data_IF_471369875375
#
_entry.id   IF_471369875375
#
_cell.length_a   1.000
_cell.length_b   1.000
_cell.length_c   1.000
_cell.angle_alpha   90.00
_cell.angle_beta   90.00
_cell.angle_gamma   90.00
#
_symmetry.space_group_name_H-M   'P 1'
#
loop_
_entity.id
_entity.type
_entity.pdbx_description
1 polymer ?
#
# COMPACT_ATOMS: atom_id res chain seq x y z
N UNK A 1 13.49 -14.42 -43.77
CA UNK A 1 12.23 -15.24 -43.31
C UNK A 1 11.10 -13.90 -42.58
N UNK A 2 9.90 -13.57 -42.86
CA UNK A 2 9.10 -13.02 -42.42
C UNK A 2 8.60 -13.13 -41.12
N UNK A 3 9.32 -13.22 -39.37
CA UNK A 3 8.65 -13.52 -38.34
C UNK A 3 6.92 -12.76 -38.20
N UNK A 4 6.27 -13.35 -37.84
CA UNK A 4 5.23 -12.97 -37.89
C UNK A 4 4.96 -12.60 -36.23
N UNK A 5 4.21 -11.37 -35.95
CA UNK A 5 4.17 -11.64 -34.24
C UNK A 5 2.23 -11.86 -34.41
N UNK A 6 1.79 -12.45 -32.76
CA UNK A 6 1.10 -12.87 -32.13
C UNK A 6 -0.68 -11.80 -32.40
N UNK A 7 -1.69 -12.12 -31.67
CA UNK A 7 -2.84 -11.79 -31.96
C UNK A 7 -3.38 -12.08 -30.40
N UNK A 8 -4.13 -11.17 -29.66
CA UNK A 8 -4.82 -11.35 -28.70
C UNK A 8 -5.87 -10.22 -27.79
N UNK A 9 -7.04 -10.68 -28.23
CA UNK A 9 -8.17 -9.68 -27.68
C UNK A 9 -8.35 -8.17 -28.71
N UNK A 10 -7.60 -8.72 -30.42
CA UNK A 10 -7.61 -7.58 -30.96
C UNK A 10 -6.65 -6.46 -31.53
N UNK A 11 -5.41 -7.01 -30.31
CA UNK A 11 -4.42 -6.48 -30.33
C UNK A 11 -3.23 -7.17 -31.03
N UNK A 12 -2.35 -6.59 -31.54
CA UNK A 12 -1.40 -7.53 -32.11
C UNK A 12 0.47 -7.37 -31.37
N UNK A 13 0.45 -8.20 -30.88
CA UNK A 13 1.91 -8.29 -30.37
C UNK A 13 3.10 -8.78 -31.48
N UNK A 14 4.30 -8.22 -31.09
CA UNK A 14 5.51 -8.49 -32.27
C UNK A 14 5.85 -9.72 -30.50
N UNK A 15 6.51 -10.34 -32.03
CA UNK A 15 7.64 -11.66 -30.90
C UNK A 15 8.23 -10.80 -29.85
N UNK A 16 8.20 -10.96 -28.84
CA UNK A 16 9.07 -11.12 -27.23
C UNK A 16 7.98 -9.53 -26.77
N UNK A 17 7.18 -9.06 -27.68
CA UNK A 17 6.31 -8.20 -26.60
C UNK A 17 5.71 -9.34 -25.56
N UNK A 18 4.85 -8.70 -24.78
CA UNK A 18 3.76 -9.07 -23.82
C UNK A 18 2.85 -8.30 -23.00
N UNK A 19 1.75 -8.78 -22.71
CA UNK A 19 0.68 -8.42 -22.34
C UNK A 19 0.26 -8.62 -20.45
N UNK A 20 -0.76 -8.23 -20.31
CA UNK A 20 -0.75 -8.47 -18.91
C UNK A 20 -2.38 -8.41 -18.73
N UNK A 21 -3.21 -9.51 -18.13
CA UNK A 21 -4.55 -9.75 -17.66
C UNK A 21 -5.12 -8.50 -16.76
N UNK A 22 -6.35 -8.44 -16.51
CA UNK A 22 -7.03 -8.00 -15.25
C UNK A 22 -6.30 -8.33 -14.26
N UNK A 23 -6.09 -7.18 -13.39
CA UNK A 23 -5.01 -7.61 -12.11
C UNK A 23 -3.66 -8.16 -12.19
N UNK A 24 -3.33 -8.28 -13.64
CA UNK A 24 -2.22 -8.70 -14.03
C UNK A 24 -1.39 -9.95 -13.13
N UNK A 25 -2.50 -10.91 -13.32
CA UNK A 25 -2.76 -12.68 -12.60
C UNK A 25 -2.04 -13.55 -13.63
N UNK A 26 -1.45 -12.80 -15.12
CA UNK A 26 -0.98 -13.81 -16.27
C UNK A 26 -0.60 -12.51 -16.62
N UNK A 27 0.94 -12.97 -17.30
CA UNK A 27 1.42 -12.36 -18.28
C UNK A 27 1.67 -13.39 -19.60
N UNK A 28 1.23 -12.48 -21.04
CA UNK A 28 1.83 -13.40 -21.60
C UNK A 28 2.00 -12.72 -23.10
N UNK A 29 3.16 -13.72 -23.18
CA UNK A 29 4.38 -13.15 -24.17
C UNK A 29 4.04 -13.60 -25.53
N UNK A 30 4.60 -13.12 -26.64
CA UNK A 30 4.17 -13.54 -27.44
C UNK A 30 5.87 -14.30 -28.20
N UNK A 31 5.74 -15.19 -28.75
CA UNK A 31 6.98 -16.09 -29.23
C UNK A 31 7.02 -16.12 -30.83
N UNK A 32 8.51 -16.79 -31.14
CA UNK A 32 8.51 -16.64 -32.48
C UNK A 32 7.79 -17.89 -33.55
N UNK A 33 7.12 -18.25 -32.93
CA UNK A 33 5.83 -19.39 -33.66
C UNK A 33 4.66 -18.69 -34.04
N UNK A 34 4.42 -17.40 -33.48
CA UNK A 34 3.20 -16.60 -33.95
C UNK A 34 2.13 -17.52 -32.22
N UNK A 35 2.78 -18.02 -31.51
CA UNK A 35 2.14 -18.41 -30.57
C UNK A 35 2.02 -17.53 -29.32
N UNK A 36 0.87 -17.09 -28.79
CA UNK A 36 1.07 -16.84 -26.93
C UNK A 36 1.62 -17.62 -25.95
N UNK A 37 2.38 -17.35 -25.07
CA UNK A 37 2.78 -18.20 -24.15
C UNK A 37 2.43 -17.36 -22.67
N UNK A 38 1.06 -17.66 -22.04
CA UNK A 38 0.95 -17.10 -20.82
C UNK A 38 1.17 -18.04 -19.36
N UNK A 39 1.71 -17.14 -18.69
CA UNK A 39 2.01 -17.47 -17.31
C UNK A 39 1.93 -17.13 -16.17
N UNK A 40 1.39 -17.60 -15.40
CA UNK A 40 0.66 -16.88 -13.67
C UNK A 40 2.00 -15.71 -13.64
N UNK A 41 1.33 -14.67 -12.96
CA UNK A 41 2.34 -13.36 -12.82
C UNK A 41 1.60 -12.30 -11.37
N UNK A 42 2.58 -12.08 -11.23
CA UNK A 42 2.09 -10.60 -10.38
C UNK A 42 3.08 -9.84 -10.17
N UNK A 43 2.37 -8.58 -10.01
CA UNK A 43 3.37 -6.93 -9.88
C UNK A 43 4.72 -7.26 -8.71
N UNK A 44 5.22 -7.27 -9.16
CA UNK A 44 6.78 -7.25 -8.21
C UNK A 44 6.10 -6.09 -6.64
N UNK A 45 6.63 -6.29 -5.65
CA UNK A 45 6.65 -5.81 -4.66
C UNK A 45 6.94 -3.95 -5.04
N UNK A 46 6.05 -2.92 -4.50
CA UNK A 46 6.09 -1.62 -5.05
C UNK A 46 6.15 -1.43 -6.68
N UNK A 47 4.78 -2.08 -7.13
CA UNK A 47 4.64 -2.73 -8.53
C UNK A 47 2.95 -2.07 -8.12
N UNK A 48 1.94 -1.45 -8.99
CA UNK A 48 0.70 -1.62 -8.91
C UNK A 48 0.21 -2.38 -10.31
N UNK A 49 -0.93 -3.17 -10.53
CA UNK A 49 -1.69 -3.39 -11.73
C UNK A 49 -2.38 -2.53 -12.00
N UNK A 50 -1.79 -1.79 -13.80
CA UNK A 50 -2.49 -0.88 -14.03
C UNK A 50 -2.41 0.09 -15.25
N UNK A 51 -2.92 0.94 -16.21
CA UNK A 51 -3.35 0.83 -17.32
C UNK A 51 -2.05 2.19 -17.45
N UNK A 52 -1.32 1.93 -18.16
CA UNK A 52 -0.81 3.54 -18.62
C UNK A 52 -0.35 3.58 -20.20
N UNK A 53 -0.73 4.51 -20.88
CA UNK A 53 -1.24 4.78 -22.34
C UNK A 53 -1.78 3.77 -22.67
N UNK A 54 -2.69 3.18 -22.32
CA UNK A 54 -3.84 2.16 -23.02
C UNK A 54 -3.50 0.67 -22.78
N UNK A 55 -1.97 0.64 -21.64
CA UNK A 55 -1.61 -0.54 -21.91
C UNK A 55 -1.19 -1.19 -20.63
N UNK A 56 -1.77 -2.46 -20.28
CA UNK A 56 -1.84 -2.74 -18.69
C UNK A 56 -0.28 -3.42 -18.73
N UNK A 57 0.08 -2.95 -17.53
CA UNK A 57 1.33 -3.54 -16.64
C UNK A 57 1.29 -3.38 -15.10
N UNK A 58 2.36 -3.72 -14.50
CA UNK A 58 3.09 -3.52 -13.26
C UNK A 58 3.54 -2.34 -13.21
N UNK A 59 3.07 -1.09 -12.76
CA UNK A 59 3.77 0.27 -12.84
C UNK A 59 4.47 0.28 -11.36
N UNK A 60 5.79 1.05 -11.05
CA UNK A 60 5.89 1.41 -9.89
C UNK A 60 5.18 2.47 -9.31
N UNK A 61 4.64 2.01 -8.11
CA UNK A 61 4.33 3.06 -7.48
C UNK A 61 5.25 3.95 -6.92
N UNK A 62 5.03 5.26 -6.89
CA UNK A 62 6.32 6.40 -6.98
C UNK A 62 7.13 6.20 -5.05
N UNK A 63 6.99 7.38 -5.19
CA UNK A 63 7.72 7.41 -3.01
C UNK A 63 6.48 6.26 -2.83
N UNK A 64 7.35 5.72 -1.77
CA UNK A 64 6.49 4.62 -0.52
C UNK A 64 6.79 5.53 0.97
N UNK A 65 5.78 5.43 1.72
CA UNK A 65 5.95 5.51 3.09
C UNK A 65 5.99 3.99 3.80
N UNK A 66 7.38 4.31 4.54
CA UNK A 66 7.56 2.63 5.16
C UNK A 66 7.57 2.94 6.58
N UNK A 67 6.91 1.47 7.44
CA UNK A 67 7.42 1.62 8.82
C UNK A 67 7.75 0.52 9.15
N UNK A 68 9.25 0.16 9.55
CA UNK A 68 9.87 -1.11 9.47
C UNK A 68 9.69 -1.45 10.93
N UNK A 69 10.05 -3.41 10.94
CA UNK A 69 9.80 -3.90 12.17
C UNK A 69 10.18 -3.30 13.04
N UNK A 70 11.53 -2.58 13.33
CA UNK A 70 11.59 -1.95 14.30
C UNK A 70 11.42 -0.76 14.73
N UNK A 71 10.43 -0.70 14.09
CA UNK A 71 9.55 0.98 14.05
C UNK A 71 10.23 2.36 14.13
N UNK A 72 10.85 2.02 12.66
CA UNK A 72 11.19 3.25 11.75
C UNK A 72 10.32 3.38 11.13
N UNK A 73 10.10 5.02 10.83
CA UNK A 73 9.41 5.26 9.77
C UNK A 73 10.04 6.52 8.80
N UNK A 74 9.60 6.39 7.55
CA UNK A 74 10.19 7.13 6.40
C UNK A 74 9.04 7.33 5.90
N UNK A 75 8.66 8.75 5.49
CA UNK A 75 7.50 9.47 4.67
C UNK A 75 7.61 9.77 3.25
N UNK A 76 6.58 9.62 2.88
CA UNK A 76 6.77 9.73 1.14
C UNK A 76 8.13 10.34 0.84
N UNK A 77 8.33 11.77 1.14
CA UNK A 77 9.27 12.49 0.43
C UNK A 77 10.54 12.30 1.30
N UNK A 78 10.71 11.29 2.43
CA UNK A 78 12.03 11.09 3.01
C UNK A 78 11.92 11.51 4.14
N UNK A 79 11.16 12.36 5.26
CA UNK A 79 11.45 12.19 6.63
C UNK A 79 11.31 11.35 7.01
N UNK A 80 11.85 11.31 8.41
CA UNK A 80 12.08 9.87 9.35
C UNK A 80 12.26 10.38 10.40
N UNK A 81 11.88 9.37 11.50
CA UNK A 81 11.95 8.99 12.43
C UNK A 81 11.62 7.51 13.21
N UNK A 82 11.92 7.44 14.58
CA UNK A 82 11.55 6.22 15.33
C UNK A 82 10.68 6.55 16.50
N UNK A 83 9.36 5.52 16.33
CA UNK A 83 8.62 5.09 17.67
C UNK A 83 8.89 4.61 18.62
N UNK A 84 9.36 5.57 20.15
CA UNK A 84 9.52 4.82 21.46
C UNK A 84 9.10 4.73 22.28
N UNK A 85 7.10 4.46 22.06
CA UNK A 85 6.38 4.38 22.94
C UNK A 85 5.42 3.31 22.07
N UNK A 86 4.73 2.41 22.98
CA UNK A 86 3.72 0.89 22.32
C UNK A 86 2.33 2.35 22.11
N UNK A 87 1.64 1.74 21.30
CA UNK A 87 0.33 2.32 21.27
C UNK A 87 -0.12 1.87 19.69
N UNK A 88 -1.16 2.45 18.91
CA UNK A 88 -1.82 2.70 17.89
C UNK A 88 -1.50 3.86 17.43
N UNK A 89 -0.67 3.75 16.15
CA UNK A 89 -0.36 5.22 15.58
C UNK A 89 -1.05 5.24 14.08
N UNK A 90 -2.00 6.54 13.56
CA UNK A 90 -2.05 6.73 12.74
C UNK A 90 -0.85 7.27 11.25
N UNK A 91 -0.87 5.99 10.54
CA UNK A 91 0.66 5.99 9.66
C UNK A 91 0.22 6.84 8.45
N UNK A 92 -0.95 6.81 7.69
CA UNK A 92 -1.48 7.71 6.87
C UNK A 92 -2.89 7.38 6.98
N UNK A 93 -3.86 8.57 6.45
CA UNK A 93 -4.87 9.21 5.92
C UNK A 93 -4.87 9.52 5.11
N UNK A 94 -6.55 10.35 4.14
CA UNK A 94 -7.02 11.26 3.36
C UNK A 94 -7.03 12.30 4.41
N UNK A 95 -6.25 13.83 4.13
CA UNK A 95 -6.76 14.57 4.70
C UNK A 95 -8.29 15.05 4.69
N UNK A 96 -8.95 15.14 3.94
CA UNK A 96 -10.18 15.37 3.67
C UNK A 96 -11.36 14.42 4.10
N UNK A 97 -11.58 14.11 5.34
CA UNK A 97 -12.67 13.11 5.83
C UNK A 97 -14.10 13.47 4.83
N UNK A 98 -14.71 13.94 4.33
CA UNK A 98 -15.30 13.95 3.53
C UNK A 98 -15.54 13.33 2.21
N UNK A 99 -14.40 13.23 1.53
CA UNK A 99 -14.50 12.65 0.20
C UNK A 99 -14.91 10.88 0.40
N UNK A 100 -15.39 10.28 -0.92
CA UNK A 100 -15.85 9.07 -1.15
C UNK A 100 -14.76 8.13 -0.61
N UNK A 101 -13.43 8.42 -1.56
CA UNK A 101 -12.50 8.01 -1.14
C UNK A 101 -11.72 7.91 -0.17
N UNK A 102 -12.08 8.23 1.06
CA UNK A 102 -11.55 8.76 2.22
C UNK A 102 -11.17 7.53 3.07
N UNK A 103 -9.72 7.22 3.42
CA UNK A 103 -8.99 5.96 4.40
C UNK A 103 -8.15 7.04 5.36
N UNK A 104 -8.20 5.58 6.67
CA UNK A 104 -7.23 6.34 7.74
C UNK A 104 -6.49 4.61 7.70
N UNK A 105 -5.11 4.56 7.74
CA UNK A 105 -4.51 3.26 8.01
C UNK A 105 -3.42 3.53 9.33
N UNK A 106 -3.93 2.55 10.21
CA UNK A 106 -3.49 2.57 11.65
C UNK A 106 -2.88 1.11 11.80
N UNK A 107 -1.89 1.14 12.44
CA UNK A 107 -0.87 0.09 13.05
C UNK A 107 -0.25 0.15 14.29
N UNK A 108 -0.58 -0.86 15.30
CA UNK A 108 -0.07 -1.15 16.34
C UNK A 108 2.12 -1.29 16.26
N UNK A 109 1.76 -0.67 17.35
CA UNK A 109 4.03 -0.39 17.91
C UNK A 109 3.47 -1.05 19.27
N UNK A 110 4.14 -2.11 19.46
CA UNK A 110 4.06 -2.91 20.52
C UNK A 110 5.33 -3.23 21.12
N UNK A 111 6.22 -3.37 22.74
CA UNK A 111 7.44 -3.85 22.68
C UNK A 111 7.16 -4.91 23.37
N UNK A 112 8.29 -5.69 22.37
CA UNK A 112 7.78 -6.85 23.26
C UNK A 112 9.10 -7.28 24.12
N UNK A 113 8.91 -8.66 24.84
CA UNK A 113 9.54 -8.61 26.09
C UNK A 113 11.07 -8.58 26.05
N UNK A 114 11.71 -8.50 25.01
CA UNK A 114 13.02 -8.17 25.04
C UNK A 114 13.53 -6.65 25.04
N UNK A 115 12.86 -6.31 24.84
CA UNK A 115 12.17 -4.36 25.06
C UNK A 115 12.45 -3.93 23.82
N UNK A 116 12.60 -4.53 22.76
CA UNK A 116 12.86 -4.25 21.14
C UNK A 116 10.91 -4.40 20.66
N UNK A 117 10.51 -3.22 19.76
CA UNK A 117 9.56 -2.74 19.17
C UNK A 117 8.95 -3.81 18.21
N UNK A 118 8.09 -4.01 18.05
CA UNK A 118 7.22 -4.70 17.32
C UNK A 118 5.93 -4.20 16.42
N UNK A 119 6.29 -4.20 15.13
CA UNK A 119 5.47 -3.27 14.13
C UNK A 119 4.11 -4.64 14.01
N UNK A 120 2.91 -3.88 13.82
CA UNK A 120 1.65 -4.52 12.70
C UNK A 120 1.08 -5.53 13.30
N UNK A 121 1.55 -6.16 14.44
CA UNK A 121 0.66 -7.26 14.90
C UNK A 121 -1.01 -6.65 14.86
N UNK A 122 -1.23 -5.41 14.78
CA UNK A 122 -2.88 -4.96 14.48
C UNK A 122 -2.71 -3.73 13.23
N UNK A 123 -3.28 -4.25 12.13
CA UNK A 123 -3.29 -3.03 11.44
C UNK A 123 -5.07 -3.08 11.00
N UNK A 124 -5.31 -1.77 11.56
CA UNK A 124 -6.45 -1.36 10.79
C UNK A 124 -6.67 -0.32 9.72
N UNK A 125 -7.74 -0.66 9.20
CA UNK A 125 -7.73 0.19 7.61
C UNK A 125 -9.33 0.64 7.46
N UNK A 126 -9.50 2.12 8.28
CA UNK A 126 -11.40 2.76 7.75
C UNK A 126 -10.86 3.36 6.11
N UNK A 127 -12.54 2.90 5.49
CA UNK A 127 -12.83 3.53 4.41
C UNK A 127 -13.80 4.33 4.72
N UNK A 128 -14.60 4.97 3.39
CA UNK A 128 -16.10 5.16 3.90
C UNK A 128 -17.18 3.76 3.51
N UNK A 129 -17.85 3.66 4.58
CA UNK A 129 -18.85 2.68 4.83
C UNK A 129 -18.14 1.31 5.08
N UNK A 130 -16.91 1.18 5.85
CA UNK A 130 -16.34 0.11 6.68
C UNK A 130 -14.84 0.51 7.08
N UNK A 131 -15.01 -1.09 7.54
CA UNK A 131 -13.56 -1.01 8.17
C UNK A 131 -12.59 -2.42 8.18
N UNK A 132 -10.98 -2.67 7.77
CA UNK A 132 -10.35 -3.82 7.62
C UNK A 132 -9.75 -4.20 9.07
N UNK A 133 -9.90 -5.47 10.03
CA UNK A 133 -8.74 -5.51 11.30
C UNK A 133 -8.09 -6.71 10.61
N UNK A 134 -6.87 -6.60 10.75
CA UNK A 134 -5.76 -7.74 10.38
C UNK A 134 -5.05 -7.85 11.86
N UNK A 135 -4.90 -9.31 12.00
CA UNK A 135 -4.57 -9.17 13.83
C UNK A 135 -3.55 -10.46 13.02
N UNK A 136 -2.10 -10.43 14.19
CA UNK A 136 -0.62 -11.37 13.31
C UNK A 136 -0.65 -12.25 12.01
N UNK A 137 -1.17 -11.12 11.29
CA UNK A 137 -1.12 -10.88 9.35
C UNK A 137 -1.52 -12.67 9.02
N UNK A 138 -2.89 -13.47 10.03
CA UNK A 138 -3.08 -14.24 10.37
C UNK A 138 -4.66 -14.09 9.94
N UNK A 139 -5.12 -13.17 11.04
CA UNK A 139 -6.76 -12.96 11.21
C UNK A 139 -7.06 -12.06 10.38
N UNK A 140 -8.04 -11.82 9.67
CA UNK A 140 -8.48 -10.75 9.11
C UNK A 140 -9.88 -10.92 9.02
N UNK A 141 -10.38 -9.29 9.05
CA UNK A 141 -11.87 -9.28 9.38
C UNK A 141 -12.29 -8.01 8.18
N UNK A 142 -13.68 -7.57 7.89
CA UNK A 142 -14.14 -6.62 7.11
C UNK A 142 -15.54 -6.45 7.76
N UNK A 143 -15.73 -5.32 8.64
CA UNK A 143 -16.67 -4.82 8.95
C UNK A 143 -17.77 -5.97 10.23
N UNK A 144 -16.35 -6.22 10.96
CA UNK A 144 -16.39 -7.12 12.31
C UNK A 144 -16.26 -8.74 11.61
N UNK A 145 -16.58 -8.78 10.66
CA UNK A 145 -16.90 -10.52 10.13
C UNK A 145 -16.01 -10.45 9.87
N UNK A 146 -15.71 -11.87 9.98
CA UNK A 146 -13.98 -13.11 10.02
C UNK A 146 -14.41 -13.42 8.46
N UNK A 147 -12.78 -12.92 7.54
CA UNK A 147 -12.92 -13.90 6.26
C UNK A 147 -11.49 -14.36 6.34
N UNK A 148 -11.49 -14.95 4.88
CA UNK A 148 -10.68 -15.88 4.40
C UNK A 148 -9.64 -15.11 3.08
N UNK A 149 -8.46 -15.12 2.79
CA UNK A 149 -8.39 -14.38 1.59
C UNK A 149 -8.24 -15.59 0.20
N UNK A 150 -8.61 -14.72 -0.88
CA UNK A 150 -8.37 -13.33 -1.81
C UNK A 150 -10.20 -12.96 -0.95
N UNK A 151 -10.06 -11.63 -0.73
CA UNK A 151 -11.03 -10.53 -0.63
C UNK A 151 -11.67 -9.82 -1.31
N UNK A 152 -12.13 -9.80 -2.92
CA UNK A 152 -12.58 -8.87 -3.71
C UNK A 152 -14.11 -8.16 -3.39
N UNK A 153 -14.10 -6.72 -2.63
CA UNK A 153 -15.06 -5.89 -2.78
C UNK A 153 -15.40 -4.33 -3.13
N UNK A 154 -15.61 -3.94 -3.62
CA UNK A 154 -15.48 -2.81 -4.11
C UNK A 154 -16.31 -2.15 -2.54
N UNK A 155 -15.39 -0.46 -2.33
CA UNK A 155 -13.71 0.05 -2.77
C UNK A 155 -12.61 -0.40 -2.30
N UNK A 156 -12.78 -2.21 -2.01
CA UNK A 156 -11.29 -2.67 -0.98
C UNK A 156 -11.49 -4.28 -1.40
N UNK A 157 -9.91 -4.47 -1.72
CA UNK A 157 -9.43 -6.02 -1.79
C UNK A 157 -8.54 -6.34 -0.86
N UNK A 158 -8.62 -7.39 -0.71
CA UNK A 158 -7.48 -7.57 0.33
C UNK A 158 -6.64 -9.32 -0.34
N UNK A 159 -5.48 -9.58 -0.64
CA UNK A 159 -4.66 -10.60 -1.21
C UNK A 159 -3.29 -10.96 -0.74
N UNK A 160 -3.39 -12.08 -1.04
CA UNK A 160 -1.54 -12.29 -0.53
C UNK A 160 -1.25 -12.65 -2.32
N UNK A 161 0.36 -11.76 -2.01
CA UNK A 161 0.71 -12.12 -3.05
C UNK A 161 2.35 -12.14 -2.86
N UNK A 162 2.90 -13.29 -3.39
CA UNK A 162 4.12 -13.87 -2.66
C UNK A 162 3.37 -14.29 -1.25
N UNK A 163 4.51 -13.61 -0.23
CA UNK A 163 4.43 -13.97 1.29
C UNK A 163 3.45 -12.19 1.86
N UNK A 164 3.49 -11.36 1.24
CA UNK A 164 2.80 -10.23 1.43
C UNK A 164 1.41 -10.09 1.70
N UNK A 165 0.49 -10.04 2.55
CA UNK A 165 -0.93 -9.07 2.69
C UNK A 165 -0.80 -7.75 1.51
N UNK A 166 -1.82 -7.94 1.06
CA UNK A 166 -1.69 -6.59 0.33
C UNK A 166 -2.83 -5.77 0.60
N UNK A 167 -3.41 -4.87 0.80
CA UNK A 167 -5.05 -4.12 0.92
C UNK A 167 -5.11 -3.03 0.15
N UNK A 168 -5.76 -3.17 -1.11
CA UNK A 168 -5.97 -1.93 -2.40
C UNK A 168 -7.08 -1.59 -2.21
N UNK A 169 -7.21 0.12 -2.05
CA UNK A 169 -8.18 0.63 -1.97
C UNK A 169 -8.66 1.01 -3.15
N UNK A 170 -9.61 1.12 -3.75
CA UNK A 170 -10.03 2.35 -5.17
C UNK A 170 -8.72 1.75 -6.59
N UNK A 171 -7.77 1.03 -5.88
CA UNK A 171 -6.47 0.90 -6.81
C UNK A 171 -5.71 2.51 -6.64
N UNK A 172 -5.95 3.53 -5.48
CA UNK A 172 -5.29 4.77 -5.53
C UNK A 172 -4.18 4.19 -4.29
N UNK A 173 -4.72 3.26 -3.38
CA UNK A 173 -3.70 3.41 -2.44
C UNK A 173 -3.35 1.78 -2.14
N UNK A 174 -2.22 1.70 -1.74
CA UNK A 174 -2.01 -0.33 -1.31
C UNK A 174 -1.09 0.01 -0.08
N UNK A 175 -1.58 -1.11 0.81
CA UNK A 175 -0.87 -1.14 2.11
C UNK A 175 -0.38 -2.74 1.91
N UNK A 176 1.08 -2.78 1.97
CA UNK A 176 1.98 -4.38 2.22
C UNK A 176 2.46 -4.35 3.10
N UNK A 177 1.38 -5.59 3.87
CA UNK A 177 2.30 -6.16 5.02
C UNK A 177 3.05 -7.25 4.98
N UNK A 178 4.39 -7.14 5.49
CA UNK A 178 5.68 -8.08 5.14
C UNK A 178 5.67 -9.18 6.09
N UNK A 179 6.39 -10.25 5.82
CA UNK A 179 6.51 -11.42 6.70
C UNK A 179 7.24 -11.11 8.08
N UNK A 180 7.76 -9.79 7.46
CA UNK A 180 8.80 -9.31 9.00
C UNK A 180 7.64 -8.77 9.93
N UNK A 181 6.57 -7.86 9.75
CA UNK A 181 6.19 -6.95 10.50
C UNK A 181 6.55 -5.95 10.08
N UNK A 182 7.12 -5.12 8.41
CA UNK A 182 7.61 -4.06 7.94
C UNK A 182 5.88 -3.83 7.50
N UNK A 183 5.29 -2.54 7.20
CA UNK A 183 4.33 -1.98 6.96
C UNK A 183 5.21 -0.99 5.77
N UNK A 184 4.30 -1.31 4.01
CA UNK A 184 4.61 -0.12 3.38
C UNK A 184 3.77 -0.16 2.80
N UNK A 185 3.28 1.72 2.81
CA UNK A 185 2.12 2.11 1.95
C UNK A 185 2.57 2.87 0.57
N UNK A 186 1.99 2.79 -0.05
CA UNK A 186 2.31 3.10 -1.64
C UNK A 186 0.90 4.09 -1.81
N UNK A 187 0.64 5.12 -2.74
CA UNK A 187 -0.32 5.98 -3.14
C UNK A 187 0.27 6.35 -4.77
N UNK A 188 -1.18 6.41 -5.60
CA UNK A 188 -1.12 7.13 -6.68
C UNK A 188 -0.61 8.95 -6.64
N UNK A 189 -0.28 9.07 -7.93
CA UNK A 189 0.44 10.80 -7.82
C UNK A 189 -0.87 11.53 -7.67
N UNK A 190 -2.33 11.15 -8.00
CA UNK A 190 -3.06 12.03 -7.64
C UNK A 190 -3.70 12.50 -6.53
N UNK A 191 -3.18 11.75 -5.30
CA UNK A 191 -3.11 11.92 -4.02
C UNK A 191 -1.62 13.16 -3.72
N UNK A 192 -1.20 12.99 -4.54
CA UNK A 192 0.04 14.57 -3.91
C UNK A 192 -0.52 15.26 -3.25
N UNK A 193 0.09 15.83 -1.92
CA UNK A 193 -0.49 16.83 -1.25
C UNK A 193 -2.14 16.61 -0.48
N UNK A 194 -2.28 16.03 -0.28
CA UNK A 194 -3.67 14.99 0.23
C UNK A 194 -3.52 14.35 1.43
N UNK A 195 -2.95 13.82 1.36
CA UNK A 195 -2.29 12.71 2.40
C UNK A 195 -2.12 13.41 4.07
N UNK A 196 -2.50 12.65 5.08
CA UNK A 196 -2.13 13.33 6.17
C UNK A 196 -1.37 12.28 6.96
N UNK A 197 -0.94 12.09 8.34
CA UNK A 197 -0.27 11.70 9.10
C UNK A 197 1.60 11.60 9.24
N UNK A 198 1.42 10.25 10.23
CA UNK A 198 2.90 10.56 9.79
C UNK A 198 3.91 9.70 8.38
N UNK A 199 3.29 9.45 7.41
CA UNK A 199 3.64 9.12 6.12
C UNK A 199 3.84 10.37 5.24
N UNK A 200 3.24 12.10 6.10
CA UNK A 200 3.53 13.45 5.84
C UNK A 200 2.67 13.47 4.33
N UNK A 201 2.75 14.67 4.01
CA UNK A 201 1.70 15.13 2.85
C UNK A 201 1.72 14.64 1.53
N UNK A 202 3.03 13.79 0.99
CA UNK A 202 3.48 13.25 0.19
C UNK A 202 3.76 14.56 -1.39
N UNK A 203 4.45 15.37 -1.66
CA UNK A 203 3.96 16.96 -2.22
C UNK A 203 6.02 16.86 -2.78
N UNK A 204 6.17 15.56 -2.54
CA UNK A 204 7.79 15.98 -2.87
C UNK A 204 9.15 16.70 -1.81
N UNK A 205 8.69 16.81 -0.85
CA UNK A 205 9.11 18.16 0.18
C UNK A 205 9.76 17.49 0.71
N UNK A 206 10.48 16.79 1.84
CA UNK A 206 10.59 16.54 3.20
C UNK A 206 10.52 17.62 4.16
N UNK A 207 10.91 18.80 3.99
CA UNK A 207 11.03 19.92 4.53
C UNK A 207 9.77 19.93 5.59
N UNK A 208 8.53 19.96 4.42
CA UNK A 208 7.39 20.35 5.22
C UNK A 208 6.29 18.62 6.19
N UNK A 209 6.77 17.67 6.29
CA UNK A 209 6.57 16.90 6.52
C UNK A 209 6.44 16.61 7.55
N UNK A 210 6.94 17.14 8.79
CA UNK A 210 7.05 17.42 9.89
C UNK A 210 5.58 18.31 10.71
N UNK A 211 4.82 18.03 10.50
CA UNK A 211 3.36 18.56 10.98
C UNK A 211 2.66 17.53 11.91
N UNK A 212 2.23 18.19 12.97
CA UNK A 212 1.44 17.69 14.22
C UNK A 212 0.29 17.41 14.17
N UNK A 213 -0.75 16.56 14.50
CA UNK A 213 -1.76 16.15 14.12
C UNK A 213 -2.94 17.41 14.11
N UNK A 214 -2.24 18.47 15.04
CA UNK A 214 -3.04 20.02 14.96
C UNK A 214 -2.85 20.99 13.37
N UNK A 215 -1.75 19.93 12.53
CA UNK A 215 -1.44 20.49 11.33
C UNK A 215 -0.49 21.80 11.75
N UNK A 216 0.49 22.16 12.62
CA UNK A 216 1.13 22.82 13.10
C UNK A 216 2.66 22.21 12.49
N UNK A 217 3.64 23.43 12.14
CA UNK A 217 5.01 22.70 11.91
C UNK A 217 5.72 22.05 12.78
N UNK A 218 6.86 21.04 13.32
CA UNK A 218 7.44 21.30 14.48
C UNK A 218 8.94 20.41 13.85
N UNK A 219 10.01 20.97 14.31
CA UNK A 219 11.36 20.70 14.71
C UNK A 219 12.03 18.70 14.71
N UNK A 220 10.54 18.48 15.31
CA UNK A 220 11.03 17.44 16.06
C UNK A 220 10.08 16.42 15.79
N UNK A 221 10.84 15.23 14.93
CA UNK A 221 10.41 13.99 14.61
C UNK A 221 9.08 12.96 15.75
N UNK A 222 9.80 12.92 16.71
CA UNK A 222 9.41 12.42 17.87
C UNK A 222 7.77 13.17 18.34
N UNK A 223 8.17 14.28 18.14
CA UNK A 223 6.55 15.36 18.57
C UNK A 223 5.61 14.68 17.50
N UNK A 224 5.50 15.00 16.72
CA UNK A 224 4.91 14.23 15.36
C UNK A 224 4.26 13.13 15.22
N UNK A 225 5.39 11.84 15.79
CA UNK A 225 5.05 10.53 15.76
C UNK A 225 3.99 10.44 17.50
N UNK A 226 4.27 11.64 18.26
CA UNK A 226 3.35 11.00 19.57
C UNK A 226 2.01 11.98 19.17
N UNK A 227 2.48 13.18 18.73
CA UNK A 227 0.87 13.81 17.79
C UNK A 227 -0.41 13.00 17.18
N UNK A 228 0.04 11.61 16.22
CA UNK A 228 -0.72 10.95 15.44
C UNK A 228 -0.91 9.50 16.13
N UNK A 229 -0.40 9.52 17.90
CA UNK A 229 -1.36 8.55 18.41
C UNK A 229 -2.91 8.22 18.18
N UNK A 230 -3.53 7.23 17.76
CA UNK A 230 -5.02 7.18 17.69
C UNK A 230 -5.67 7.32 19.18
N UNK A 231 -6.34 8.64 19.24
CA UNK A 231 -7.30 8.80 20.84
C UNK A 231 -8.16 7.49 21.04
N UNK A 232 -8.82 7.27 20.05
CA UNK A 232 -9.80 6.14 19.45
C UNK A 232 -9.67 4.85 19.99
N UNK A 233 -8.09 4.52 20.71
CA UNK A 233 -7.46 3.32 21.32
C UNK A 233 -7.10 3.61 21.90
N UNK A 234 -7.14 4.71 23.18
CA UNK A 234 -6.48 5.19 24.53
C UNK A 234 -7.91 4.50 25.42
#
# INVERSE_FOLDING_TARGET
MKQCGCTYRGAYLKIGEHIYSKGCTKKCTCQSAGQLQCKESSCQLGETCAVREGVRGCLTLGTQCKLTAQAHITSFDGASGRYSCSGVYEIASLCDQNSASWFRLLASIEKAYTKEMVVGKSIFFYFRGGSIQIINRERFWVNGQKITLPYENSPVSMRKIQDNIVIDHDSQVQVYLHPDGMVTMAAKETLRGKLCATCGNFNKDHLDDLKLASGEGTNSFDEVLKSWEAEDFL
#
